data_IF_518967947671
#
_entry.id   IF_518967947671
#
_cell.length_a   1.000
_cell.length_b   1.000
_cell.length_c   1.000
_cell.angle_alpha   90.00
_cell.angle_beta   90.00
_cell.angle_gamma   90.00
#
_symmetry.space_group_name_H-M   'P 1'
#
loop_
_entity.id
_entity.type
_entity.pdbx_description
1 polymer ?
#
# COMPACT_ATOMS: atom_id res chain seq x y z
N UNK A 1 -32.53 33.14 -21.64
CA UNK A 1 -31.78 31.58 -22.06
C UNK A 1 -30.49 31.94 -21.19
N UNK A 2 -30.13 31.26 -19.86
CA UNK A 2 -29.13 30.87 -19.12
C UNK A 2 -27.45 30.36 -20.01
N UNK A 3 -26.77 31.07 -20.32
CA UNK A 3 -25.51 30.57 -20.88
C UNK A 3 -24.67 29.21 -19.67
N UNK A 4 -25.29 28.08 -20.46
CA UNK A 4 -24.53 26.74 -19.73
C UNK A 4 -23.03 27.44 -20.48
N UNK A 5 -22.06 27.43 -19.58
CA UNK A 5 -20.71 27.88 -19.53
C UNK A 5 -20.19 26.35 -19.33
N UNK A 6 -20.10 25.52 -20.36
CA UNK A 6 -19.54 24.43 -20.96
C UNK A 6 -17.96 24.75 -20.13
N UNK A 7 -17.63 23.99 -19.24
CA UNK A 7 -15.65 24.05 -18.53
C UNK A 7 -15.37 23.39 -19.95
N UNK A 8 -14.26 23.74 -20.34
CA UNK A 8 -13.56 23.65 -21.51
C UNK A 8 -12.31 22.43 -20.20
N UNK A 9 -12.04 21.48 -20.94
CA UNK A 9 -11.44 20.55 -20.30
C UNK A 9 -10.01 20.66 -20.80
N UNK A 10 -9.81 21.99 -21.16
CA UNK A 10 -8.18 21.87 -22.19
C UNK A 10 -8.00 23.28 -20.91
N UNK A 11 -6.18 23.47 -20.66
CA UNK A 11 -5.67 23.82 -19.48
C UNK A 11 -6.21 24.30 -17.97
N UNK A 12 -5.41 23.06 -17.74
CA UNK A 12 -5.00 22.48 -16.20
C UNK A 12 -3.74 21.27 -16.14
N UNK A 13 -2.87 21.33 -17.33
CA UNK A 13 -2.29 19.91 -17.11
C UNK A 13 -0.79 20.58 -15.77
N UNK A 14 -1.48 20.88 -14.57
CA UNK A 14 -0.94 21.61 -13.17
C UNK A 14 -0.04 19.77 -12.83
N UNK A 15 -0.34 18.73 -13.16
CA UNK A 15 0.36 17.37 -12.99
C UNK A 15 1.97 17.79 -13.66
N UNK A 16 2.63 17.29 -12.59
CA UNK A 16 4.29 17.25 -12.53
C UNK A 16 4.67 15.93 -13.38
N UNK A 17 5.53 16.19 -14.47
CA UNK A 17 6.41 15.27 -15.20
C UNK A 17 7.19 14.48 -13.76
N UNK A 18 7.37 13.12 -14.71
CA UNK A 18 8.09 11.79 -13.26
C UNK A 18 9.14 12.23 -13.73
N UNK A 19 10.14 11.50 -12.62
CA UNK A 19 9.42 11.10 -10.91
C UNK A 19 8.37 12.07 -10.16
N UNK A 20 7.48 12.21 -9.80
CA UNK A 20 6.87 13.12 -9.27
C UNK A 20 6.75 12.93 -7.58
N UNK A 21 6.85 14.29 -7.05
CA UNK A 21 6.80 14.38 -6.05
C UNK A 21 5.44 15.03 -5.23
N UNK A 22 4.32 15.10 -5.83
CA UNK A 22 2.76 15.27 -5.51
C UNK A 22 1.96 14.94 -6.57
N UNK A 23 0.72 14.64 -6.29
CA UNK A 23 0.09 14.23 -7.08
C UNK A 23 0.21 12.41 -7.23
N UNK A 24 0.88 11.59 -6.49
CA UNK A 24 1.48 10.48 -6.90
C UNK A 24 0.16 9.74 -6.90
N UNK A 25 -0.01 8.74 -8.39
CA UNK A 25 -0.95 7.66 -8.58
C UNK A 25 -0.03 6.60 -8.23
N UNK A 26 -0.66 5.32 -7.24
CA UNK A 26 -0.36 4.19 -7.02
C UNK A 26 -1.20 3.13 -7.57
N UNK A 27 -0.94 2.00 -8.46
CA UNK A 27 -1.57 0.90 -8.67
C UNK A 27 -1.33 -0.22 -7.59
N UNK A 28 -2.47 -0.99 -7.17
CA UNK A 28 -2.29 -1.83 -6.32
C UNK A 28 -2.57 -3.26 -7.41
N UNK A 29 -1.63 -4.38 -6.99
CA UNK A 29 -1.87 -5.39 -7.60
C UNK A 29 -2.70 -6.28 -6.54
N UNK A 30 -3.57 -6.55 -7.03
CA UNK A 30 -4.64 -7.29 -6.53
C UNK A 30 -3.74 -9.05 -5.91
N UNK A 31 -3.65 -9.26 -5.11
CA UNK A 31 -3.90 -10.29 -4.10
C UNK A 31 -4.00 -11.83 -4.71
N UNK A 32 -3.10 -12.44 -5.14
CA UNK A 32 -3.48 -14.11 -5.78
C UNK A 32 -4.02 -13.86 -7.66
N UNK A 33 -3.27 -14.49 -8.06
CA UNK A 33 -3.75 -15.14 -9.20
C UNK A 33 -3.99 -14.26 -10.73
N UNK A 34 -2.79 -14.75 -11.43
CA UNK A 34 -3.09 -14.48 -12.87
C UNK A 34 -3.43 -12.92 -13.71
N UNK A 35 -4.09 -12.51 -12.78
CA UNK A 35 -4.34 -10.63 -14.05
C UNK A 35 -2.98 -9.93 -13.34
N UNK A 36 -1.87 -10.68 -12.87
CA UNK A 36 -0.58 -9.47 -12.76
C UNK A 36 0.62 -10.81 -13.99
N UNK A 37 0.11 -10.97 -14.94
CA UNK A 37 0.95 -11.75 -15.58
C UNK A 37 1.71 -10.87 -16.68
N UNK A 38 3.24 -10.68 -16.76
CA UNK A 38 3.87 -9.76 -17.40
C UNK A 38 3.38 -8.94 -18.23
N UNK A 39 2.49 -9.51 -19.11
CA UNK A 39 2.37 -8.96 -20.65
C UNK A 39 0.95 -8.11 -20.43
N UNK A 40 0.19 -8.46 -18.73
CA UNK A 40 -0.54 -7.29 -18.93
C UNK A 40 -0.13 -6.48 -18.04
N UNK A 41 0.81 -6.25 -17.15
CA UNK A 41 1.87 -5.32 -16.70
C UNK A 41 2.61 -4.40 -17.75
N UNK A 42 3.12 -5.16 -18.86
CA UNK A 42 3.92 -4.64 -19.54
C UNK A 42 2.62 -3.12 -20.39
N UNK A 43 1.28 -3.69 -20.97
CA UNK A 43 0.60 -3.59 -21.86
C UNK A 43 0.30 -1.87 -20.97
N UNK A 44 -0.23 -2.09 -19.71
CA UNK A 44 -0.63 -0.98 -19.16
C UNK A 44 0.41 -0.02 -19.02
N UNK A 45 1.88 -0.51 -18.43
CA UNK A 45 2.92 0.30 -18.58
C UNK A 45 3.29 1.39 -19.63
N UNK A 46 2.69 0.39 -21.02
CA UNK A 46 2.97 1.01 -22.51
C UNK A 46 1.65 1.99 -22.65
N UNK A 47 0.66 1.37 -21.91
CA UNK A 47 -0.52 2.35 -22.31
C UNK A 47 -0.57 3.88 -22.02
N UNK A 48 -0.81 3.56 -19.90
CA UNK A 48 -1.26 4.25 -19.29
C UNK A 48 0.25 4.29 -18.15
N UNK A 49 1.11 4.34 -18.76
CA UNK A 49 2.45 4.35 -17.55
C UNK A 49 2.93 5.97 -17.10
N UNK A 50 2.44 6.65 -18.34
CA UNK A 50 2.63 8.07 -18.09
C UNK A 50 1.93 8.77 -16.48
N UNK A 51 0.81 7.84 -16.14
CA UNK A 51 -0.31 8.34 -15.10
C UNK A 51 -0.06 7.29 -13.86
N UNK A 52 0.49 6.24 -13.93
CA UNK A 52 1.17 5.20 -12.90
C UNK A 52 2.67 5.82 -12.31
N UNK A 53 2.22 6.35 -11.09
CA UNK A 53 4.12 6.61 -10.39
C UNK A 53 4.49 5.77 -9.78
N UNK A 54 3.44 4.18 -9.51
CA UNK A 54 4.24 3.51 -8.48
C UNK A 54 3.37 2.27 -8.66
N UNK A 55 3.91 1.02 -8.61
CA UNK A 55 2.86 -0.27 -8.18
C UNK A 55 3.36 -1.05 -6.60
N UNK A 56 2.06 -1.38 -6.11
CA UNK A 56 2.08 -1.58 -4.86
C UNK A 56 1.43 -3.19 -4.93
N UNK A 57 2.60 -4.23 -4.53
CA UNK A 57 2.66 -5.61 -4.46
C UNK A 57 2.13 -5.91 -3.68
N UNK A 58 0.86 -6.11 -3.64
CA UNK A 58 -0.24 -6.77 -1.99
C UNK A 58 0.25 -8.67 -2.79
N UNK A 59 0.93 -9.17 -1.72
CA UNK A 59 1.06 -10.52 -1.39
C UNK A 59 0.00 -10.79 -0.56
N UNK A 60 -0.55 -11.23 -0.20
CA UNK A 60 -1.92 -12.31 0.48
C UNK A 60 -1.61 -13.18 1.12
N UNK A 61 -0.79 -14.18 0.71
CA UNK A 61 -0.23 -15.33 2.00
C UNK A 61 0.78 -16.22 0.93
N UNK A 62 1.53 -16.03 -0.04
CA UNK A 62 2.34 -16.66 -0.86
C UNK A 62 4.02 -16.18 -1.00
N UNK A 63 4.43 -16.12 0.13
CA UNK A 63 6.02 -15.92 0.23
C UNK A 63 6.87 -15.86 -1.40
N UNK A 64 6.95 -13.82 -0.98
CA UNK A 64 8.00 -13.69 -1.67
C UNK A 64 9.47 -14.20 -1.92
N UNK A 65 9.64 -14.91 -1.07
CA UNK A 65 10.91 -16.06 -1.37
C UNK A 65 10.89 -16.97 -2.17
N UNK A 66 9.40 -17.32 -2.85
CA UNK A 66 9.83 -18.35 -3.98
C UNK A 66 9.47 -17.37 -5.24
N UNK A 67 9.06 -16.34 -4.81
CA UNK A 67 8.48 -15.56 -6.56
C UNK A 67 9.66 -14.82 -6.90
N UNK A 68 11.03 -14.64 -6.34
CA UNK A 68 11.65 -13.65 -6.27
C UNK A 68 12.17 -13.51 -7.74
N UNK A 69 12.49 -13.90 -8.44
CA UNK A 69 12.66 -13.89 -10.02
C UNK A 69 12.06 -13.46 -11.25
N UNK A 70 10.35 -13.57 -10.75
CA UNK A 70 9.21 -12.75 -10.83
C UNK A 70 8.93 -11.24 -10.19
N UNK A 71 9.41 -11.18 -9.36
CA UNK A 71 9.13 -9.99 -8.70
C UNK A 71 10.45 -9.01 -9.55
N UNK A 72 11.79 -9.33 -8.98
CA UNK A 72 13.17 -8.50 -10.24
C UNK A 72 12.40 -8.37 -11.41
N UNK A 73 11.93 -9.04 -12.58
CA UNK A 73 11.27 -8.79 -13.62
C UNK A 73 10.37 -7.96 -13.76
N UNK A 74 9.20 -7.86 -12.65
CA UNK A 74 8.33 -6.96 -12.50
C UNK A 74 9.02 -5.52 -12.07
N UNK A 75 9.66 -5.98 -10.90
CA UNK A 75 10.13 -4.39 -10.62
C UNK A 75 11.53 -3.54 -12.07
N UNK A 76 12.09 -4.66 -12.52
CA UNK A 76 12.98 -4.20 -13.71
C UNK A 76 12.12 -3.21 -14.78
N UNK A 77 10.88 -3.94 -15.08
CA UNK A 77 9.68 -3.69 -15.98
C UNK A 77 9.65 -2.40 -15.67
N UNK A 78 8.62 -2.32 -14.22
CA UNK A 78 8.60 -1.15 -13.24
C UNK A 78 9.21 0.22 -13.28
N UNK A 79 10.56 -0.14 -13.60
CA UNK A 79 11.73 1.10 -13.47
C UNK A 79 11.80 1.49 -14.68
N UNK A 80 11.38 1.04 -15.97
CA UNK A 80 11.89 1.42 -17.08
C UNK A 80 10.90 2.19 -17.86
N UNK A 81 9.50 2.53 -17.20
CA UNK A 81 8.86 3.07 -17.13
C UNK A 81 8.79 4.13 -15.76
N UNK A 82 9.85 4.36 -15.47
CA UNK A 82 9.76 5.32 -13.38
C UNK A 82 8.50 5.19 -12.95
N UNK A 83 7.93 3.95 -13.03
CA UNK A 83 7.10 3.19 -11.74
C UNK A 83 8.02 2.78 -10.84
N UNK A 84 8.04 3.25 -9.26
CA UNK A 84 8.61 2.26 -8.14
C UNK A 84 7.73 1.24 -7.55
N UNK A 85 8.45 0.38 -6.77
CA UNK A 85 7.78 -0.56 -6.42
C UNK A 85 7.87 -0.52 -4.95
N UNK A 86 6.40 -0.81 -4.62
CA UNK A 86 6.47 -0.86 -2.95
C UNK A 86 6.01 -2.45 -2.65
N UNK A 87 6.04 -2.58 -1.27
CA UNK A 87 6.04 -3.99 -0.97
C UNK A 87 4.59 -3.82 0.30
N UNK A 88 3.35 -4.55 0.14
CA UNK A 88 2.63 -4.33 1.34
C UNK A 88 2.25 -6.00 2.19
N UNK A 89 1.69 -5.39 3.60
CA UNK A 89 1.53 -6.43 4.50
C UNK A 89 2.08 -7.62 4.49
N UNK A 90 3.64 -8.33 3.94
CA UNK A 90 4.30 -8.84 4.30
C UNK A 90 5.69 -8.54 5.22
N UNK A 91 5.85 -7.04 5.29
CA UNK A 91 6.32 -6.54 6.53
C UNK A 91 5.80 -6.88 8.07
N UNK A 92 4.51 -6.43 7.84
CA UNK A 92 3.33 -7.16 9.03
C UNK A 92 3.17 -8.03 9.70
N UNK A 93 3.17 -9.27 8.50
CA UNK A 93 3.31 -10.42 8.92
C UNK A 93 4.61 -11.13 9.23
N UNK A 94 5.59 -10.82 8.95
CA UNK A 94 7.04 -10.96 9.21
C UNK A 94 7.30 -10.32 10.85
N UNK A 95 6.66 -9.27 11.11
CA UNK A 95 6.95 -8.37 12.74
C UNK A 95 5.89 -9.17 13.65
N UNK A 96 4.91 -10.04 12.79
CA UNK A 96 4.39 -10.57 14.05
C UNK A 96 5.10 -12.03 14.33
N UNK A 97 5.45 -12.58 13.20
CA UNK A 97 6.28 -14.20 13.35
C UNK A 97 7.50 -13.95 14.05
N UNK A 98 8.21 -12.96 13.77
CA UNK A 98 9.83 -13.32 13.35
C UNK A 98 10.27 -11.86 13.24
N UNK A 99 9.80 -10.90 14.36
CA UNK A 99 10.80 -9.48 14.31
C UNK A 99 12.47 -9.60 14.11
N UNK A 100 13.09 -10.62 15.12
CA UNK A 100 14.39 -10.48 14.01
C UNK A 100 14.60 -10.75 13.05
N UNK A 101 13.75 -11.11 12.05
CA UNK A 101 14.21 -11.76 10.18
C UNK A 101 13.84 -10.32 9.65
N UNK A 102 13.77 -9.23 10.16
CA UNK A 102 13.02 -7.90 9.78
C UNK A 102 14.20 -7.20 8.72
N UNK A 103 15.41 -7.84 9.46
CA UNK A 103 16.74 -6.86 8.97
C UNK A 103 16.99 -7.56 7.73
N UNK A 104 16.87 -8.88 7.37
CA UNK A 104 17.40 -9.53 6.67
C UNK A 104 16.30 -9.62 5.63
N UNK A 105 14.83 -9.20 5.76
CA UNK A 105 14.06 -8.98 4.95
C UNK A 105 14.09 -7.52 4.22
N UNK A 106 14.52 -6.53 4.79
CA UNK A 106 15.41 -5.08 4.65
C UNK A 106 16.14 -5.70 3.08
N UNK A 107 17.12 -6.15 3.77
CA UNK A 107 18.16 -7.00 2.76
C UNK A 107 17.53 -7.19 1.55
N UNK A 108 16.62 -8.11 1.69
CA UNK A 108 16.45 -9.28 0.56
C UNK A 108 15.47 -8.25 -0.33
N UNK A 109 14.53 -7.25 0.49
CA UNK A 109 13.95 -6.52 -0.55
C UNK A 109 14.65 -5.40 -1.35
N UNK A 110 16.04 -5.43 -0.95
CA UNK A 110 16.70 -4.58 -1.79
C UNK A 110 17.24 -5.24 -2.95
N UNK A 111 17.40 -5.99 -2.78
CA UNK A 111 18.00 -7.09 -3.95
C UNK A 111 17.23 -7.73 -4.83
N UNK A 112 16.11 -7.45 -4.45
CA UNK A 112 14.61 -8.08 -5.05
C UNK A 112 14.83 -6.33 -6.18
N UNK A 113 15.44 -5.21 -5.77
CA UNK A 113 14.91 -4.22 -6.47
C UNK A 113 14.08 -3.25 -6.05
N UNK A 114 13.24 -3.65 -4.77
CA UNK A 114 12.15 -2.88 -4.45
C UNK A 114 12.42 -1.39 -4.02
N UNK A 115 11.55 -0.39 -4.02
CA UNK A 115 11.70 0.88 -3.54
C UNK A 115 11.63 1.65 -2.35
N UNK A 116 10.01 0.82 -1.45
CA UNK A 116 9.42 1.28 -0.73
C UNK A 116 8.97 -0.50 -0.04
N UNK A 117 9.01 0.22 1.26
CA UNK A 117 8.37 -0.76 2.25
C UNK A 117 6.96 -0.07 3.25
N UNK A 118 5.98 -0.55 2.78
CA UNK A 118 4.97 -0.66 3.64
C UNK A 118 5.28 -1.19 5.36
N UNK A 119 4.68 -0.18 5.88
CA UNK A 119 4.98 -0.56 7.41
C UNK A 119 3.44 -0.30 8.31
N UNK A 120 2.57 -1.46 8.73
CA UNK A 120 1.17 -1.03 9.35
C UNK A 120 1.36 -1.14 10.78
N UNK A 121 1.04 -0.10 11.14
CA UNK A 121 1.33 0.10 12.92
C UNK A 121 -0.20 0.16 13.35
N UNK A 122 -1.13 0.70 12.76
CA UNK A 122 -2.27 0.48 13.13
C UNK A 122 -3.29 -0.99 13.36
N UNK A 123 -2.35 -2.11 12.46
CA UNK A 123 -3.28 -3.39 13.22
C UNK A 123 -2.55 -4.53 13.95
N UNK A 124 -1.52 -3.91 14.34
CA UNK A 124 -0.85 -4.62 15.53
C UNK A 124 -0.71 -4.39 17.04
N UNK A 125 -1.00 -3.08 17.14
CA UNK A 125 -1.10 -1.77 18.33
C UNK A 125 0.33 -1.88 19.30
N UNK A 126 1.80 -1.80 17.88
CA UNK A 126 2.93 -1.76 17.90
C UNK A 126 2.70 -0.21 18.40
N UNK A 127 3.77 0.01 19.63
CA UNK A 127 3.82 1.30 20.07
C UNK A 127 4.67 2.00 19.33
N UNK A 128 4.83 3.10 18.93
CA UNK A 128 5.26 4.44 18.08
C UNK A 128 6.80 4.66 18.30
N UNK A 129 7.28 3.92 19.51
CA UNK A 129 8.85 3.75 19.57
C UNK A 129 9.42 2.67 18.63
N UNK A 130 8.60 1.70 18.85
CA UNK A 130 9.05 0.27 17.74
C UNK A 130 8.90 1.00 16.49
N UNK A 131 7.84 1.11 16.20
CA UNK A 131 7.46 1.82 14.45
C UNK A 131 8.76 2.44 13.95
N UNK A 132 8.83 3.40 14.91
CA UNK A 132 10.13 4.53 14.28
C UNK A 132 11.30 3.60 14.50
N UNK A 133 11.62 2.84 14.97
CA UNK A 133 12.97 1.92 15.04
C UNK A 133 12.97 0.85 13.73
N UNK A 134 11.59 0.77 13.28
CA UNK A 134 11.39 0.09 12.13
C UNK A 134 11.60 1.03 10.73
N UNK A 135 11.27 2.54 11.02
CA UNK A 135 11.50 3.00 9.80
C UNK A 135 12.38 3.25 9.55
N UNK A 136 13.51 3.54 11.14
CA UNK A 136 15.46 3.50 10.77
C UNK A 136 16.06 2.50 10.36
N UNK A 137 15.65 1.40 10.68
CA UNK A 137 15.86 0.12 9.85
C UNK A 137 15.83 0.08 8.27
N UNK A 138 14.61 0.30 7.66
CA UNK A 138 14.42 0.70 6.75
C UNK A 138 15.51 2.02 5.65
N UNK A 139 14.95 2.60 6.09
CA UNK A 139 16.24 4.27 5.79
C UNK A 139 17.50 3.44 5.63
N UNK A 140 18.06 3.05 6.89
CA UNK A 140 19.30 2.41 6.92
C UNK A 140 19.57 1.32 5.64
N UNK A 141 18.75 0.88 5.56
CA UNK A 141 18.72 -0.64 4.49
C UNK A 141 18.95 0.27 2.88
N UNK A 142 18.81 1.57 2.96
CA UNK A 142 18.52 2.82 2.04
C UNK A 142 17.53 2.42 0.92
N UNK A 143 16.13 2.29 1.59
CA UNK A 143 14.45 2.05 0.83
C UNK A 143 14.07 3.30 1.73
N UNK A 144 12.71 3.22 1.64
CA UNK A 144 12.24 4.34 1.61
C UNK A 144 11.05 3.79 2.29
N UNK A 145 10.73 4.03 3.27
CA UNK A 145 9.26 3.24 4.71
C UNK A 145 8.36 4.03 4.58
N UNK A 146 6.93 3.66 4.31
CA UNK A 146 5.49 4.02 3.73
C UNK A 146 5.01 3.60 5.43
N UNK A 147 4.72 4.29 6.49
CA UNK A 147 4.13 3.78 7.30
C UNK A 147 2.55 3.95 6.89
N UNK A 148 2.10 3.02 7.20
CA UNK A 148 0.43 2.93 6.99
C UNK A 148 -0.56 3.02 8.47
N UNK A 149 -1.43 3.89 8.39
CA UNK A 149 -2.59 3.88 9.44
C UNK A 149 -3.36 3.01 9.14
N UNK A 150 -3.84 1.71 9.72
CA UNK A 150 -5.00 1.56 9.77
C UNK A 150 -5.36 1.16 10.86
N UNK A 151 -7.03 1.29 10.78
CA UNK A 151 -7.77 1.12 12.48
C UNK A 151 -8.88 0.33 12.06
N UNK A 152 -8.99 -0.93 12.70
CA UNK A 152 -9.49 -2.10 12.34
C UNK A 152 -11.04 -1.97 13.41
N UNK A 153 -12.16 -1.41 13.13
CA UNK A 153 -13.13 -1.36 14.23
C UNK A 153 -13.89 -2.97 14.15
N UNK A 154 -14.03 -3.34 14.98
CA UNK A 154 -15.13 -4.36 15.21
C UNK A 154 -16.49 -4.14 15.01
N UNK A 155 -17.18 -5.02 14.16
CA UNK A 155 -18.51 -4.71 13.73
C UNK A 155 -19.40 -4.27 15.20
N UNK A 156 -18.74 -5.05 15.85
CA UNK A 156 -19.71 -5.09 16.84
C UNK A 156 -19.05 -3.32 18.02
N UNK A 157 -18.52 -2.88 17.66
CA UNK A 157 -18.16 -1.22 18.43
C UNK A 157 -18.98 -0.26 16.94
N UNK A 158 -19.51 -0.87 15.78
CA UNK A 158 -20.14 0.04 15.15
C UNK A 158 -21.58 0.04 15.42
N UNK A 159 -22.43 1.19 16.01
CA UNK A 159 -23.57 1.11 16.56
C UNK A 159 -24.56 0.86 15.11
N UNK A 160 -25.32 -0.62 15.45
CA UNK A 160 -26.45 -0.77 14.25
C UNK A 160 -27.68 -0.03 15.05
N UNK A 161 -28.10 0.79 14.41
CA UNK A 161 -29.74 1.87 14.65
C UNK A 161 -29.69 2.96 14.28
N UNK A 162 -30.27 3.88 13.79
CA UNK A 162 -29.95 5.18 13.27
C UNK A 162 -31.04 5.26 14.34
N UNK A 163 -30.72 6.67 14.96
CA UNK A 163 -31.57 7.24 16.34
C UNK A 163 -30.91 6.67 17.53
N UNK A 164 -30.07 7.33 17.94
CA UNK A 164 -29.39 7.28 19.70
C UNK A 164 -28.84 8.66 19.83
N UNK A 165 -29.43 9.11 20.69
CA UNK A 165 -28.57 10.44 21.49
C UNK A 165 -27.03 10.07 21.52
N UNK A 166 -26.50 11.29 21.75
CA UNK A 166 -24.76 11.75 22.05
C UNK A 166 -24.72 11.07 23.03
N UNK A 167 -24.22 9.91 24.04
CA UNK A 167 -24.12 8.86 25.52
C UNK A 167 -24.76 7.98 25.49
N UNK A 168 -25.41 7.87 25.23
CA UNK A 168 -26.56 6.58 25.22
C UNK A 168 -25.59 5.37 25.87
N UNK A 169 -25.99 4.89 26.79
CA UNK A 169 -25.21 3.24 26.77
C UNK A 169 -25.60 1.93 25.69
N UNK A 170 -24.45 1.23 25.21
CA UNK A 170 -24.72 0.49 24.08
C UNK A 170 -24.29 -0.87 24.58
N UNK A 171 -25.29 -1.70 24.90
CA UNK A 171 -24.84 -3.16 25.34
C UNK A 171 -23.85 -3.66 23.57
N UNK A 172 -22.67 -4.26 24.63
CA UNK A 172 -21.69 -4.56 23.80
C UNK A 172 -22.43 -5.97 22.88
N UNK A 173 -21.94 -6.10 21.24
CA UNK A 173 -23.11 -6.93 21.05
C UNK A 173 -21.58 -8.18 20.41
N UNK A 174 -21.71 -9.01 20.64
CA UNK A 174 -20.78 -10.29 20.18
C UNK A 174 -19.75 -9.85 19.59
N UNK A 175 -18.24 -10.22 19.85
CA UNK A 175 -17.77 -9.92 18.36
C UNK A 175 -17.71 -10.81 17.35
N UNK A 176 -17.67 -10.37 16.42
CA UNK A 176 -17.90 -10.92 14.81
C UNK A 176 -16.33 -9.63 13.84
N UNK A 177 -16.63 -10.67 12.68
CA UNK A 177 -15.30 -10.04 11.95
C UNK A 177 -15.42 -8.69 11.78
N UNK A 178 -14.49 -7.68 11.75
CA UNK A 178 -14.07 -6.95 11.58
C UNK A 178 -13.83 -5.97 9.90
N UNK A 179 -14.07 -4.35 10.04
CA UNK A 179 -13.91 -3.57 9.01
C UNK A 179 -12.49 -3.34 9.15
N UNK A 180 -11.65 -3.11 8.02
CA UNK A 180 -10.38 -2.69 8.32
C UNK A 180 -10.34 -1.38 7.59
N UNK A 181 -10.02 -0.22 7.64
CA UNK A 181 -10.06 1.06 7.07
C UNK A 181 -8.58 1.80 7.26
N UNK A 182 -8.25 2.09 6.03
CA UNK A 182 -6.52 2.18 5.86
C UNK A 182 -6.49 3.64 5.32
N UNK A 183 -5.61 4.19 6.27
CA UNK A 183 -4.99 5.57 6.10
C UNK A 183 -3.51 5.42 5.21
N UNK A 184 -3.35 6.13 4.43
CA UNK A 184 -2.03 5.77 3.70
C UNK A 184 -1.52 7.33 3.14
#
# INVERSE_FOLDING_TARGET
>A
MAAYRWKSFYDDEDRPEKPRRFGVTEMSSPGYGSLFSQGVLQDIFETMGQFVDGLRISDGSSNLMQKKDLIKEITNMAHKHDVYVSTSDWADHLLQTRPSAFKDYVEECKLLGLDTIELNAGLFGVSEDTLLRYIRLVKRGGLRAKPQFSVKFNKSDIPVGRDRAFGAYVVPAPRSSGISVIFT
#
